data_IF_377029120483
#
_entry.id   IF_377029120483
#
_cell.length_a   1.000
_cell.length_b   1.000
_cell.length_c   1.000
_cell.angle_alpha   90.00
_cell.angle_beta   90.00
_cell.angle_gamma   90.00
#
_symmetry.space_group_name_H-M   'P 1'
#
loop_
_entity.id
_entity.type
_entity.pdbx_description
1 polymer ?
#
# COMPACT_ATOMS: atom_id res chain seq x y z
N UNK A 1 -27.96 5.15 24.49
CA UNK A 1 -26.31 5.27 24.94
C UNK A 1 -25.76 3.66 24.50
N UNK A 2 -25.62 2.89 22.98
CA UNK A 2 -25.19 1.66 23.25
C UNK A 2 -24.09 1.33 21.97
N UNK A 3 -23.16 2.44 21.86
CA UNK A 3 -22.38 2.58 20.85
C UNK A 3 -20.80 1.78 21.53
N UNK A 4 -20.66 1.57 22.62
CA UNK A 4 -19.09 1.39 22.98
C UNK A 4 -18.77 0.08 22.65
N UNK A 5 -19.46 -0.75 23.10
CA UNK A 5 -19.42 -1.79 23.12
C UNK A 5 -18.91 -3.05 21.34
N UNK A 6 -19.35 -2.44 20.33
CA UNK A 6 -19.16 -2.32 19.28
C UNK A 6 -17.77 -1.39 18.77
N UNK A 7 -17.66 -0.40 18.77
CA UNK A 7 -16.46 0.39 18.62
C UNK A 7 -15.24 -0.86 19.69
N UNK A 8 -15.54 -0.73 20.59
CA UNK A 8 -14.33 -1.82 21.48
C UNK A 8 -14.21 -3.33 20.81
N UNK A 9 -14.77 -3.72 20.36
CA UNK A 9 -14.61 -5.03 19.10
C UNK A 9 -14.08 -4.46 18.07
N UNK A 10 -14.84 -3.48 17.07
CA UNK A 10 -14.08 -2.96 16.17
C UNK A 10 -12.40 -2.65 16.18
N UNK A 11 -11.56 -1.95 17.43
CA UNK A 11 -11.23 -1.86 17.76
C UNK A 11 -9.84 -3.27 17.95
N UNK A 12 -10.28 -3.96 18.65
CA UNK A 12 -10.41 -4.79 19.01
C UNK A 12 -9.58 -5.64 18.15
N UNK A 13 -10.60 -6.28 16.72
CA UNK A 13 -10.50 -6.89 15.89
C UNK A 13 -9.41 -6.37 14.69
N UNK A 14 -9.13 -4.43 14.62
CA UNK A 14 -8.06 -3.94 14.39
C UNK A 14 -7.07 -4.26 14.31
N UNK A 15 -6.76 -4.05 15.95
CA UNK A 15 -5.31 -4.80 16.88
C UNK A 15 -5.10 -5.91 16.36
N UNK A 16 -5.82 -7.02 16.48
CA UNK A 16 -5.34 -7.99 16.42
C UNK A 16 -4.70 -8.40 14.61
N UNK A 17 -5.35 -7.68 13.72
CA UNK A 17 -5.46 -7.26 12.11
C UNK A 17 -3.44 -7.33 12.12
N UNK A 18 -3.38 -6.22 13.10
CA UNK A 18 -1.59 -5.69 13.00
C UNK A 18 -0.89 -6.51 13.65
N UNK A 19 -0.96 -7.08 14.89
CA UNK A 19 -0.73 -7.99 15.42
C UNK A 19 0.03 -9.31 14.44
N UNK A 20 -1.01 -9.39 13.53
CA UNK A 20 -1.13 -10.73 12.53
C UNK A 20 0.21 -10.34 11.55
N UNK A 21 -0.51 -9.17 10.48
CA UNK A 21 0.73 -8.51 10.18
C UNK A 21 1.99 -8.16 10.03
N UNK A 22 2.79 -7.72 11.57
CA UNK A 22 3.89 -7.48 12.28
C UNK A 22 4.67 -8.95 12.22
N UNK A 23 3.99 -9.98 12.60
CA UNK A 23 4.20 -11.53 12.93
C UNK A 23 4.41 -12.32 11.00
N UNK A 24 3.97 -11.70 10.96
CA UNK A 24 3.73 -12.60 9.11
C UNK A 24 4.74 -12.18 8.18
N UNK A 25 5.70 -13.45 7.61
CA UNK A 25 6.89 -13.22 6.78
C UNK A 25 6.49 -13.09 5.19
N UNK A 26 5.32 -13.82 4.69
CA UNK A 26 4.84 -13.26 3.39
C UNK A 26 3.17 -13.20 3.48
N UNK A 27 2.29 -12.79 2.46
CA UNK A 27 0.82 -11.93 2.38
C UNK A 27 0.12 -13.12 2.46
N UNK A 28 0.50 -14.51 1.97
CA UNK A 28 -0.36 -15.72 2.17
C UNK A 28 -0.29 -16.27 3.28
N UNK A 29 1.04 -16.29 4.19
CA UNK A 29 0.95 -16.22 5.43
C UNK A 29 -0.12 -15.45 6.03
N UNK A 30 0.26 -14.18 6.35
CA UNK A 30 -0.71 -12.93 7.06
C UNK A 30 -1.87 -13.74 6.41
N UNK A 31 -2.74 -13.62 5.38
CA UNK A 31 -4.33 -13.90 4.73
C UNK A 31 -4.49 -15.08 5.06
N UNK A 32 -3.60 -16.21 5.45
CA UNK A 32 -4.31 -17.81 6.27
C UNK A 32 -4.13 -17.23 7.63
N UNK A 33 -2.93 -16.61 8.35
CA UNK A 33 -3.43 -16.52 9.92
C UNK A 33 -4.56 -15.25 9.80
N UNK A 34 -5.07 -14.46 9.26
CA UNK A 34 -6.39 -13.64 9.42
C UNK A 34 -7.55 -14.55 9.33
N UNK A 35 -7.56 -15.34 8.61
CA UNK A 35 -8.70 -16.37 7.86
C UNK A 35 -8.88 -17.29 9.28
N UNK A 36 -7.70 -17.60 9.69
CA UNK A 36 -7.88 -18.68 10.90
C UNK A 36 -8.29 -17.85 12.27
N UNK A 37 -8.10 -17.06 12.59
CA UNK A 37 -8.39 -15.94 13.39
C UNK A 37 -10.03 -15.52 13.43
N UNK A 38 -10.59 -15.76 12.49
CA UNK A 38 -11.90 -15.23 11.55
C UNK A 38 -11.82 -13.58 11.05
N UNK A 39 -10.95 -12.97 11.50
CA UNK A 39 -10.12 -11.43 12.10
C UNK A 39 -11.00 -11.07 10.29
N UNK A 40 -10.62 -11.73 9.20
CA UNK A 40 -10.92 -11.36 7.65
C UNK A 40 -11.99 -10.72 6.98
N UNK A 41 -13.18 -11.96 7.75
CA UNK A 41 -14.20 -11.36 7.75
C UNK A 41 -15.43 -10.48 8.40
N UNK A 42 -14.18 -10.07 9.65
CA UNK A 42 -14.71 -8.55 10.79
C UNK A 42 -13.99 -7.17 10.31
N UNK A 43 -13.10 -7.08 9.46
CA UNK A 43 -12.26 -6.40 9.07
C UNK A 43 -13.61 -5.73 8.05
N UNK A 44 -14.13 -4.33 8.34
CA UNK A 44 -14.47 -3.54 7.46
C UNK A 44 -13.51 -3.65 5.82
N UNK A 45 -14.58 -3.14 4.77
CA UNK A 45 -13.68 -3.11 3.70
C UNK A 45 -12.36 -1.54 3.39
N UNK A 46 -12.43 -0.39 4.30
CA UNK A 46 -11.41 0.68 4.95
C UNK A 46 -10.27 -0.01 5.44
N UNK A 47 -10.74 -0.93 6.23
CA UNK A 47 -9.35 -1.48 7.43
C UNK A 47 -8.47 -2.84 6.58
N UNK A 48 -9.25 -3.74 5.40
CA UNK A 48 -9.10 -4.80 4.90
C UNK A 48 -7.82 -3.32 3.92
N UNK A 49 -8.49 -2.37 3.16
CA UNK A 49 -7.53 -1.74 2.03
C UNK A 49 -6.14 -1.08 2.93
N UNK A 50 -6.81 -0.56 4.02
CA UNK A 50 -5.11 0.01 4.78
C UNK A 50 -4.47 -1.20 5.58
N UNK A 51 -4.93 -2.73 5.34
CA UNK A 51 -4.00 -3.36 6.05
C UNK A 51 -3.35 -3.86 4.41
N UNK A 52 -3.71 -3.89 3.41
CA UNK A 52 -2.90 -4.20 1.94
C UNK A 52 -1.92 -3.21 1.97
N UNK A 53 -2.23 -1.45 2.10
CA UNK A 53 -1.26 -0.03 1.97
C UNK A 53 -0.14 -0.47 3.41
N UNK A 54 -0.62 -1.11 4.22
CA UNK A 54 0.51 -1.47 5.43
C UNK A 54 1.74 -2.73 4.78
N UNK A 55 0.91 -3.61 4.43
CA UNK A 55 1.46 -4.69 3.86
C UNK A 55 2.71 -4.56 2.30
N UNK A 56 1.90 -3.54 1.64
CA UNK A 56 2.99 -2.68 0.70
C UNK A 56 4.27 -1.93 0.96
N UNK A 57 3.95 -1.31 1.92
CA UNK A 57 4.48 0.18 2.51
C UNK A 57 5.71 -0.65 2.95
N UNK A 58 5.19 -2.05 3.94
CA UNK A 58 6.19 -2.65 4.61
C UNK A 58 7.65 -3.44 3.51
N UNK A 59 6.98 -4.05 2.45
CA UNK A 59 7.78 -4.65 1.39
C UNK A 59 8.57 -3.20 0.74
N UNK A 60 7.82 -2.62 0.26
CA UNK A 60 8.50 -1.14 -0.72
C UNK A 60 9.66 -0.85 0.19
N UNK A 61 10.03 -0.45 1.81
CA UNK A 61 10.86 -0.01 2.08
C UNK A 61 11.85 -1.03 2.22
N UNK A 62 11.67 -1.92 1.79
CA UNK A 62 12.97 -2.54 1.54
C UNK A 62 13.81 -3.11 0.73
N UNK A 63 13.13 -2.07 -0.42
CA UNK A 63 13.52 -1.85 -1.40
C UNK A 63 14.74 -0.91 -2.13
N UNK A 64 15.73 -1.12 -2.53
CA UNK A 64 16.63 0.17 -2.91
C UNK A 64 16.10 1.31 -3.81
N UNK A 65 16.85 2.45 -3.91
CA UNK A 65 16.74 3.80 -4.73
C UNK A 65 16.23 3.57 -5.84
N UNK A 66 17.17 2.27 -6.67
CA UNK A 66 16.63 1.71 -8.11
C UNK A 66 16.05 0.92 -8.23
N UNK A 67 15.18 -0.39 -7.17
CA UNK A 67 14.00 -0.76 -7.69
C UNK A 67 12.62 0.18 -7.50
N UNK A 68 12.49 0.95 -6.43
CA UNK A 68 12.32 2.07 -6.48
C UNK A 68 11.15 3.14 -7.52
N UNK A 69 12.50 3.28 -8.13
CA UNK A 69 12.70 4.31 -8.97
C UNK A 69 12.25 3.99 -10.00
N UNK A 70 12.70 2.57 -10.82
CA UNK A 70 12.22 1.51 -11.73
C UNK A 70 10.53 1.25 -11.46
N UNK A 71 10.05 1.13 -10.33
CA UNK A 71 8.83 1.02 -10.26
C UNK A 71 7.95 2.28 -10.56
N UNK A 72 8.41 3.18 -9.87
CA UNK A 72 7.82 4.54 -10.45
C UNK A 72 7.80 4.72 -11.73
N UNK A 73 8.43 4.77 -12.17
CA UNK A 73 9.00 4.54 -13.88
C UNK A 73 8.22 3.69 -14.56
N UNK A 74 7.87 2.73 -14.63
CA UNK A 74 6.60 2.00 -14.99
C UNK A 74 5.41 2.35 -14.95
N UNK A 75 4.87 2.91 -13.87
CA UNK A 75 3.90 3.69 -13.57
C UNK A 75 3.81 4.94 -14.36
N UNK A 76 4.62 6.10 -13.99
CA UNK A 76 4.68 7.33 -15.20
C UNK A 76 4.46 6.90 -16.49
N UNK A 77 4.73 5.73 -16.95
CA UNK A 77 4.95 5.45 -18.09
C UNK A 77 3.12 4.70 -18.37
N UNK A 78 2.66 4.55 -18.02
CA UNK A 78 0.76 4.11 -17.93
C UNK A 78 0.74 2.55 -18.06
N UNK A 79 1.96 1.91 -17.48
CA UNK A 79 1.80 0.87 -16.70
C UNK A 79 0.34 0.66 -15.78
N UNK A 80 0.12 -0.97 -15.77
CA UNK A 80 -1.23 -1.07 -15.35
C UNK A 80 -0.64 -2.49 -14.44
N UNK A 81 -1.56 -3.15 -13.41
CA UNK A 81 -1.73 -4.23 -13.07
C UNK A 81 -1.43 -5.29 -13.84
N UNK A 82 -1.83 -5.69 -15.30
CA UNK A 82 -2.04 -6.41 -15.93
C UNK A 82 -0.92 -6.33 -16.52
N UNK A 83 0.00 -5.69 -17.20
CA UNK A 83 1.03 -5.53 -17.76
C UNK A 83 2.74 -5.82 -16.67
N UNK A 84 1.88 -5.82 -15.16
CA UNK A 84 2.92 -5.71 -14.14
C UNK A 84 3.34 -7.09 -13.78
N UNK A 85 4.80 -7.99 -13.81
CA UNK A 85 5.28 -8.75 -13.49
C UNK A 85 4.93 -9.32 -12.12
N UNK A 86 4.38 -8.51 -11.01
CA UNK A 86 3.80 -9.00 -9.91
C UNK A 86 2.31 -8.87 -9.62
N UNK A 87 1.67 -8.80 -11.02
CA UNK A 87 0.30 -8.58 -11.35
C UNK A 87 -0.41 -7.73 -10.58
N UNK A 88 -1.74 -8.27 -9.55
CA UNK A 88 -1.95 -7.61 -8.68
C UNK A 88 -1.54 -7.21 -7.28
N UNK A 89 -0.32 -8.00 -7.10
CA UNK A 89 0.37 -7.84 -5.89
C UNK A 89 1.27 -7.03 -6.26
N UNK A 90 1.39 -6.13 -7.57
CA UNK A 90 2.20 -4.81 -7.20
C UNK A 90 2.09 -4.01 -6.34
N UNK A 91 2.47 -3.58 -5.58
CA UNK A 91 2.70 -1.94 -4.72
C UNK A 91 1.94 -1.00 -5.55
N UNK A 92 0.51 -0.62 -4.90
CA UNK A 92 0.09 0.71 -5.65
C UNK A 92 0.91 2.76 -5.80
N UNK A 93 0.71 3.07 -6.89
CA UNK A 93 1.55 4.40 -7.34
C UNK A 93 1.62 5.20 -5.73
N UNK A 94 0.30 4.80 -5.11
CA UNK A 94 0.33 5.95 -3.90
C UNK A 94 0.94 5.38 -3.05
N UNK A 95 1.73 4.25 -2.47
CA UNK A 95 2.16 3.85 -1.60
C UNK A 95 4.14 3.85 -2.21
N UNK A 96 4.34 3.63 -3.53
CA UNK A 96 5.80 4.18 -3.85
C UNK A 96 5.78 5.62 -3.54
N UNK A 97 5.21 6.80 -3.96
CA UNK A 97 5.26 7.88 -4.14
C UNK A 97 5.50 8.12 -2.09
N UNK A 98 4.18 7.61 -1.37
CA UNK A 98 4.96 7.75 0.00
C UNK A 98 6.25 7.22 0.41
N UNK A 99 6.56 6.35 -0.33
CA UNK A 99 7.99 5.86 0.16
C UNK A 99 9.14 6.75 -0.01
N UNK A 100 8.64 7.14 -1.40
CA UNK A 100 9.50 8.49 -2.55
C UNK A 100 9.86 9.60 -1.01
N UNK A 101 8.42 10.29 -0.80
CA UNK A 101 8.81 10.99 0.35
C UNK A 101 9.14 10.82 1.33
N UNK A 102 9.21 9.32 2.04
CA UNK A 102 9.85 8.94 2.77
C UNK A 102 11.25 9.43 3.10
N UNK A 103 11.98 8.58 2.28
CA UNK A 103 13.24 8.58 1.64
C UNK A 103 13.77 10.32 1.34
N UNK A 104 13.27 10.94 1.23
CA UNK A 104 13.37 12.66 0.87
C UNK A 104 13.31 12.88 -0.37
N UNK A 105 13.04 12.67 -1.41
CA UNK A 105 13.19 12.58 -3.16
C UNK A 105 11.90 13.87 -3.15
N UNK A 106 11.90 14.35 -3.67
CA UNK A 106 11.05 15.82 -4.28
C UNK A 106 9.64 14.98 -4.64
N UNK A 107 8.88 15.17 -4.01
CA UNK A 107 7.68 14.53 -3.88
C UNK A 107 6.38 16.20 -4.21
N UNK A 108 5.48 16.76 -5.08
CA UNK A 108 4.53 17.55 -5.22
C UNK A 108 3.83 16.52 -5.70
N UNK A 109 2.41 16.88 -4.48
CA UNK A 109 0.68 16.84 -5.14
C UNK A 109 0.51 17.69 -6.17
N UNK A 110 0.10 17.74 -7.66
CA UNK A 110 -0.74 18.10 -8.44
C UNK A 110 -2.02 18.02 -8.65
N UNK A 111 -3.07 19.51 -9.48
CA UNK A 111 -4.62 18.94 -9.41
C UNK A 111 -4.71 17.36 -9.93
N UNK A 112 -6.16 16.71 -9.92
CA UNK A 112 -6.40 15.83 -10.53
C UNK A 112 -5.68 14.64 -10.01
N UNK A 113 -5.33 14.52 -9.06
CA UNK A 113 -4.39 13.03 -8.58
C UNK A 113 -3.55 12.74 -9.35
N UNK A 114 -2.88 13.29 -9.96
CA UNK A 114 -1.27 13.47 -9.89
C UNK A 114 -0.39 13.87 -9.37
N UNK A 115 0.68 13.20 -8.93
CA UNK A 115 1.91 13.72 -8.46
C UNK A 115 3.39 13.46 -9.02
N UNK A 116 4.06 14.34 -8.97
CA UNK A 116 5.79 14.52 -9.63
C UNK A 116 6.86 14.17 -8.19
N UNK A 117 7.42 12.91 -9.29
CA UNK A 117 8.19 12.54 -8.40
C UNK A 117 9.32 13.02 -8.73
N UNK A 118 10.79 13.28 -8.05
CA UNK A 118 12.07 13.68 -8.80
C UNK A 118 12.89 12.51 -7.94
N UNK A 119 13.10 11.28 -8.62
CA UNK A 119 14.33 9.95 -7.74
C UNK A 119 15.49 10.68 -8.09
N UNK A 120 16.74 10.59 -6.94
CA UNK A 120 17.92 11.06 -7.41
C UNK A 120 18.60 10.79 -8.66
N UNK A 121 19.02 11.35 -9.37
CA UNK A 121 20.02 11.28 -10.50
C UNK A 121 18.93 10.60 -11.95
N UNK A 122 17.65 10.68 -11.15
CA UNK A 122 16.85 10.38 -12.79
C UNK A 122 15.61 11.88 -13.14
N UNK A 123 15.26 11.69 -14.47
CA UNK A 123 14.38 12.54 -14.93
C UNK A 123 12.84 12.91 -14.23
N UNK A 124 12.47 14.30 -14.05
CA UNK A 124 10.73 13.69 -13.08
C UNK A 124 9.64 13.10 -13.80
N UNK A 125 9.23 12.19 -12.86
CA UNK A 125 8.05 11.42 -12.84
C UNK A 125 7.03 11.53 -12.48
N UNK A 126 5.45 11.87 -13.65
CA UNK A 126 4.53 11.85 -13.13
C UNK A 126 3.37 11.19 -13.25
N UNK A 127 3.41 10.60 -12.33
CA UNK A 127 2.38 9.56 -11.67
C UNK A 127 0.85 9.95 -11.38
N UNK A 128 -0.07 8.79 -12.12
CA UNK A 128 -1.56 9.15 -11.45
C UNK A 128 -1.99 8.54 -9.80
N UNK A 129 -1.71 9.25 -9.01
CA UNK A 129 -2.04 8.24 -7.63
C UNK A 129 -3.41 8.48 -7.37
N UNK A 130 -4.62 8.51 -7.62
CA UNK A 130 -5.96 8.29 -7.76
C UNK A 130 -6.87 7.09 -7.85
N UNK A 131 -7.50 6.32 -7.38
CA UNK A 131 -8.12 5.10 -7.45
C UNK A 131 -8.36 4.95 -9.07
N UNK A 132 -7.77 3.54 -9.63
CA UNK A 132 -8.05 3.32 -10.50
C UNK A 132 -8.84 2.64 -10.65
N UNK A 133 -10.21 2.78 -10.94
CA UNK A 133 -10.95 2.22 -11.29
C UNK A 133 -11.06 0.65 -12.25
N UNK A 134 -11.15 -0.66 -11.86
CA UNK A 134 -11.08 -1.38 -12.72
C UNK A 134 -11.85 -1.26 -13.91
#
# INVERSE_FOLDING_TARGET
>A
MSGGASDDDAAAVWALALATLEAAETWEGLRADLERHGVLRRLASDQRQALAERWEARVVRQWDDQTLAGELRFWARGGDRHAHPLGFQAPRPAVLVAEAGHRGWFVRILSGGRVVVNAPETEPMVLFVGTQEP
#
